data_IF_461021084198
#
_entry.id   IF_461021084198
#
_cell.length_a   1.000
_cell.length_b   1.000
_cell.length_c   1.000
_cell.angle_alpha   90.00
_cell.angle_beta   90.00
_cell.angle_gamma   90.00
#
_symmetry.space_group_name_H-M   'P 1'
#
loop_
_entity.id
_entity.type
_entity.pdbx_description
1 polymer ?
#
# COMPACT_ATOMS: atom_id res chain seq x y z
N UNK A 1 -29.24 5.48 4.77
CA UNK A 1 -28.87 4.20 4.16
C UNK A 1 -27.85 3.81 5.44
N UNK A 2 -28.08 2.74 6.64
CA UNK A 2 -27.33 2.37 7.45
C UNK A 2 -25.79 2.55 7.29
N UNK A 3 -24.79 2.85 8.39
CA UNK A 3 -23.73 2.72 8.13
C UNK A 3 -22.49 1.74 7.72
N UNK A 4 -21.83 1.45 6.63
CA UNK A 4 -21.39 -0.09 6.32
C UNK A 4 -20.14 -0.37 7.08
N UNK A 5 -19.59 -0.98 7.43
CA UNK A 5 -17.86 -0.71 7.76
C UNK A 5 -17.27 -2.35 6.83
N UNK A 6 -15.96 -1.70 7.36
CA UNK A 6 -15.37 -3.15 6.81
C UNK A 6 -13.70 -2.82 7.69
N UNK A 7 -12.86 -4.05 8.15
CA UNK A 7 -11.51 -3.72 8.47
C UNK A 7 -10.22 -3.17 7.56
N UNK A 8 -9.83 -2.15 7.94
CA UNK A 8 -8.43 -2.12 7.37
C UNK A 8 -7.21 -2.51 8.68
N UNK A 9 -6.95 -4.08 9.06
CA UNK A 9 -5.89 -3.78 10.02
C UNK A 9 -4.72 -4.87 9.60
N UNK A 10 -3.67 -4.78 10.39
CA UNK A 10 -2.44 -5.76 10.50
C UNK A 10 -2.62 -5.84 11.72
N UNK A 11 -2.19 -7.39 12.49
CA UNK A 11 -2.29 -7.57 14.03
C UNK A 11 -1.33 -7.95 13.82
N UNK A 12 0.10 -8.09 14.96
CA UNK A 12 1.01 -9.08 15.48
C UNK A 12 1.13 -9.25 16.74
N UNK A 13 1.99 -10.22 17.09
CA UNK A 13 2.31 -9.99 18.66
C UNK A 13 3.64 -9.06 18.66
N UNK A 14 3.40 -8.50 19.54
CA UNK A 14 4.85 -7.59 20.47
C UNK A 14 4.88 -7.63 21.78
N UNK A 15 5.74 -8.31 22.47
CA UNK A 15 6.31 -8.82 23.87
C UNK A 15 4.47 -9.49 24.42
N UNK A 16 4.15 -10.03 24.08
CA UNK A 16 2.81 -11.09 24.84
C UNK A 16 1.65 -9.73 24.16
N UNK A 17 1.76 -8.74 23.84
CA UNK A 17 -0.11 -8.05 23.73
C UNK A 17 0.15 -8.54 22.27
N UNK A 18 -1.23 -8.10 21.71
CA UNK A 18 -1.24 -8.23 20.48
C UNK A 18 -1.76 -6.10 20.08
N UNK A 19 -0.74 -6.37 19.22
CA UNK A 19 -0.78 -4.81 18.15
C UNK A 19 -1.68 -4.97 17.15
N UNK A 20 -2.14 -3.69 16.89
CA UNK A 20 -2.04 -3.31 14.99
C UNK A 20 -1.22 -2.05 14.94
N UNK A 21 -0.77 -3.15 13.59
CA UNK A 21 0.60 -2.05 13.18
C UNK A 21 -0.34 -1.55 11.84
N UNK A 22 0.05 -0.17 11.55
CA UNK A 22 0.13 0.59 10.34
C UNK A 22 0.54 0.91 9.03
N UNK A 23 1.31 -0.25 9.24
CA UNK A 23 2.68 -0.68 7.91
C UNK A 23 3.87 0.26 7.72
N UNK A 24 3.59 0.87 6.54
CA UNK A 24 4.08 2.22 6.37
C UNK A 24 3.86 3.57 7.03
N UNK A 25 3.15 3.33 7.96
CA UNK A 25 2.44 4.43 8.46
C UNK A 25 3.64 5.07 9.60
N UNK A 26 3.74 6.05 10.32
CA UNK A 26 4.58 6.96 10.79
C UNK A 26 3.87 6.73 12.03
N UNK A 27 2.77 6.18 12.15
CA UNK A 27 1.96 5.99 13.49
C UNK A 27 2.22 4.85 14.36
N UNK A 28 2.78 5.11 15.82
CA UNK A 28 3.03 3.97 16.66
C UNK A 28 1.87 3.10 16.69
N UNK A 29 1.82 1.81 17.24
CA UNK A 29 1.26 0.96 16.52
C UNK A 29 0.01 0.82 18.07
N UNK A 30 -0.82 0.58 17.95
CA UNK A 30 -1.89 0.57 18.94
C UNK A 30 -2.00 -1.14 19.45
N UNK A 31 -2.15 -0.90 20.90
CA UNK A 31 -2.26 -1.98 21.64
C UNK A 31 -3.51 -2.63 21.75
N UNK A 32 -3.98 -4.07 21.23
CA UNK A 32 -5.81 -4.18 21.61
C UNK A 32 -5.53 -5.16 22.35
N UNK A 33 -6.33 -4.54 23.57
CA UNK A 33 -6.52 -5.09 24.72
C UNK A 33 -7.45 -6.09 25.10
N UNK A 34 -8.14 -6.06 24.27
CA UNK A 34 -9.83 -6.27 23.93
C UNK A 34 -10.14 -7.65 23.73
N UNK A 35 -10.58 -8.98 23.68
CA UNK A 35 -11.24 -9.89 22.62
C UNK A 35 -12.26 -9.55 21.79
N UNK A 36 -13.12 -8.47 22.55
CA UNK A 36 -14.09 -7.87 21.77
C UNK A 36 -13.95 -7.31 20.65
N UNK A 37 -12.50 -6.41 20.46
CA UNK A 37 -12.13 -5.62 19.15
C UNK A 37 -11.61 -7.09 18.30
N UNK A 38 -11.11 -7.68 19.20
CA UNK A 38 -10.97 -9.03 17.89
C UNK A 38 -12.07 -9.51 16.83
N UNK A 39 -12.83 -9.72 17.57
CA UNK A 39 -13.88 -10.38 17.31
C UNK A 39 -14.94 -9.65 16.42
N UNK A 40 -14.83 -8.18 16.91
CA UNK A 40 -15.65 -7.10 15.90
C UNK A 40 -15.06 -7.32 14.63
N UNK A 41 -13.51 -6.95 14.58
CA UNK A 41 -12.83 -6.81 13.58
C UNK A 41 -12.88 -8.15 12.53
N UNK A 42 -13.27 -9.36 12.97
CA UNK A 42 -13.23 -10.53 11.88
C UNK A 42 -14.62 -10.77 11.61
N UNK A 43 -15.84 -10.38 12.59
CA UNK A 43 -17.14 -10.31 12.41
C UNK A 43 -17.23 -9.77 10.99
N UNK A 44 -16.61 -7.99 10.93
CA UNK A 44 -16.84 -7.21 9.72
C UNK A 44 -15.71 -7.51 8.53
N UNK A 45 -15.35 -8.44 8.78
CA UNK A 45 -14.59 -8.93 7.40
C UNK A 45 -15.47 -10.03 6.32
N UNK A 46 -16.83 -10.05 6.82
CA UNK A 46 -17.50 -10.83 6.42
C UNK A 46 -18.87 -10.08 6.01
N UNK A 47 -19.67 -9.30 7.23
CA UNK A 47 -20.54 -9.05 7.70
C UNK A 47 -20.51 -6.91 8.10
N UNK A 48 -21.18 -6.84 6.78
CA UNK A 48 -20.84 -5.21 7.18
C UNK A 48 -21.85 -4.25 7.28
N UNK A 49 -23.01 -4.87 7.34
CA UNK A 49 -23.81 -4.41 8.16
C UNK A 49 -23.87 -4.24 9.82
N UNK A 50 -24.22 -3.44 10.48
CA UNK A 50 -24.07 -3.00 11.95
C UNK A 50 -24.99 -3.95 12.77
N UNK A 51 -26.59 -4.36 12.30
CA UNK A 51 -27.25 -4.86 12.92
C UNK A 51 -26.98 -6.49 12.78
N UNK A 52 -27.02 -6.68 11.40
CA UNK A 52 -26.31 -8.38 11.10
C UNK A 52 -25.13 -8.74 12.09
N UNK A 53 -24.00 -7.64 12.13
CA UNK A 53 -23.34 -7.84 12.85
C UNK A 53 -23.00 -8.05 14.54
N UNK A 54 -24.32 -7.23 14.80
CA UNK A 54 -24.40 -7.14 16.43
C UNK A 54 -25.07 -8.48 16.56
N UNK A 55 -25.71 -8.95 15.86
CA UNK A 55 -26.63 -10.56 15.89
C UNK A 55 -25.64 -11.38 15.97
N UNK A 56 -24.68 -11.34 15.06
CA UNK A 56 -23.59 -12.47 14.92
C UNK A 56 -22.86 -12.46 16.70
N UNK A 57 -22.13 -11.28 16.90
CA UNK A 57 -21.51 -10.91 17.68
C UNK A 57 -22.26 -11.57 19.10
N UNK A 58 -22.93 -11.02 19.26
CA UNK A 58 -24.26 -12.09 20.51
C UNK A 58 -24.24 -13.94 20.50
N UNK A 59 -24.29 -14.22 19.00
CA UNK A 59 -23.79 -15.34 18.28
C UNK A 59 -22.29 -16.45 18.97
N UNK A 60 -21.44 -15.63 18.22
CA UNK A 60 -20.22 -16.34 19.29
C UNK A 60 -19.89 -15.69 20.29
N UNK A 61 -20.09 -14.80 20.97
CA UNK A 61 -20.12 -14.53 22.09
C UNK A 61 -20.01 -15.74 23.38
N UNK A 62 -21.52 -16.20 23.02
CA UNK A 62 -22.56 -17.23 23.85
C UNK A 62 -21.43 -18.81 23.14
N UNK A 63 -21.27 -18.72 22.08
CA UNK A 63 -20.49 -19.86 21.49
C UNK A 63 -19.46 -20.82 22.41
N UNK A 64 -19.74 -21.78 22.42
CA UNK A 64 -18.12 -22.74 22.73
C UNK A 64 -17.06 -22.48 21.91
N UNK A 65 -16.01 -22.53 22.01
CA UNK A 65 -14.69 -22.80 20.82
C UNK A 65 -14.89 -23.45 20.35
N UNK A 66 -14.47 -23.31 19.22
CA UNK A 66 -14.82 -24.79 17.79
C UNK A 66 -13.64 -25.36 17.68
N UNK A 67 -13.40 -26.59 18.30
CA UNK A 67 -12.39 -27.75 17.83
C UNK A 67 -11.36 -27.09 16.67
N UNK A 68 -12.04 -27.22 15.24
CA UNK A 68 -11.81 -27.16 14.39
C UNK A 68 -10.96 -25.61 14.27
N UNK A 69 -11.67 -24.69 14.48
CA UNK A 69 -10.46 -23.29 14.76
C UNK A 69 -9.25 -23.60 15.65
N UNK A 70 -9.01 -24.01 16.55
CA UNK A 70 -7.87 -24.66 17.55
C UNK A 70 -7.26 -25.53 16.93
N UNK A 71 -7.68 -26.90 16.27
CA UNK A 71 -6.99 -27.42 15.49
C UNK A 71 -6.13 -26.95 14.25
N UNK A 72 -7.07 -25.78 13.74
CA UNK A 72 -6.64 -25.50 12.14
C UNK A 72 -5.54 -24.31 12.59
N UNK A 73 -5.61 -23.46 13.51
CA UNK A 73 -4.44 -22.13 14.87
C UNK A 73 -3.50 -23.05 15.21
N UNK A 74 -3.40 -24.29 15.75
CA UNK A 74 -1.99 -25.02 15.84
C UNK A 74 -1.06 -24.89 15.04
N UNK A 75 -1.99 -25.15 13.80
CA UNK A 75 -0.82 -25.47 12.98
C UNK A 75 0.34 -24.25 12.41
N UNK A 76 0.15 -23.20 12.91
CA UNK A 76 0.35 -21.71 12.43
C UNK A 76 1.28 -21.23 13.83
N UNK A 77 1.14 -21.86 15.10
CA UNK A 77 1.99 -21.12 16.12
C UNK A 77 3.29 -21.22 16.33
N UNK A 78 3.86 -21.81 15.78
CA UNK A 78 5.34 -21.89 15.14
C UNK A 78 5.85 -20.73 14.38
N UNK A 79 4.73 -19.48 13.64
CA UNK A 79 5.03 -18.42 12.99
C UNK A 79 4.92 -17.34 13.87
N UNK A 80 4.38 -17.41 14.82
CA UNK A 80 3.62 -16.46 15.63
C UNK A 80 4.56 -14.71 15.93
N UNK A 81 5.95 -15.16 15.81
CA UNK A 81 7.08 -14.10 16.75
C UNK A 81 7.16 -13.29 15.20
N UNK A 82 7.08 -13.67 14.42
CA UNK A 82 7.30 -13.06 12.96
C UNK A 82 6.19 -12.71 11.60
N UNK A 83 5.12 -13.53 12.48
CA UNK A 83 3.54 -13.40 11.32
C UNK A 83 2.94 -11.92 11.72
N UNK A 84 2.28 -11.65 10.54
CA UNK A 84 1.38 -10.61 10.76
C UNK A 84 0.31 -11.35 10.32
N UNK A 85 -1.30 -10.69 10.51
CA UNK A 85 -2.69 -11.17 10.53
C UNK A 85 -3.03 -9.72 9.85
N UNK A 86 -3.25 -10.40 8.44
CA UNK A 86 -3.93 -8.51 7.93
C UNK A 86 -5.56 -9.53 7.46
N UNK A 87 -6.47 -8.13 7.66
CA UNK A 87 -7.44 -8.13 7.61
C UNK A 87 -8.17 -6.72 6.40
N UNK A 88 -8.74 -7.59 5.67
CA UNK A 88 -9.35 -6.12 4.97
C UNK A 88 -10.87 -7.12 4.52
N UNK A 89 -12.23 -6.33 3.64
CA UNK A 89 -13.19 -6.51 3.09
C UNK A 89 -12.79 -8.27 2.67
N UNK A 90 -13.67 -9.10 2.88
CA UNK A 90 -14.24 -10.53 2.77
C UNK A 90 -12.06 -11.24 2.32
N UNK A 91 -11.65 -11.28 3.15
CA UNK A 91 -9.76 -11.60 3.83
C UNK A 91 -9.39 -11.45 5.18
N UNK A 92 -9.26 -12.50 5.69
CA UNK A 92 -8.76 -12.95 7.11
C UNK A 92 -7.23 -13.51 6.81
N UNK A 93 -6.19 -12.90 6.16
CA UNK A 93 -4.95 -14.05 6.04
C UNK A 93 -3.80 -13.76 7.02
N UNK A 94 -2.76 -14.92 7.44
CA UNK A 94 -1.89 -14.72 8.05
C UNK A 94 -0.83 -14.76 7.01
N UNK A 95 0.28 -13.96 7.26
CA UNK A 95 1.86 -13.65 6.13
C UNK A 95 3.00 -14.17 7.22
N UNK A 96 3.64 -15.20 6.97
CA UNK A 96 4.63 -15.21 7.57
C UNK A 96 5.59 -15.13 7.89
N UNK A 97 6.16 -14.20 6.56
CA UNK A 97 6.94 -13.11 6.83
C UNK A 97 6.80 -11.78 6.90
N UNK A 98 5.63 -11.66 8.00
CA UNK A 98 5.24 -10.37 8.38
C UNK A 98 5.05 -9.13 6.79
N UNK A 99 5.10 -8.22 6.89
CA UNK A 99 4.61 -7.40 5.96
C UNK A 99 5.68 -7.58 4.22
N UNK A 100 6.46 -8.61 4.49
CA UNK A 100 7.15 -9.10 3.44
C UNK A 100 6.14 -9.79 2.26
N UNK A 101 5.84 -10.58 3.10
CA UNK A 101 4.90 -11.62 2.13
C UNK A 101 3.60 -10.73 1.77
N UNK A 102 3.29 -9.77 2.83
CA UNK A 102 2.05 -9.30 1.85
C UNK A 102 2.68 -8.28 0.32
N UNK A 103 3.85 -7.99 0.54
CA UNK A 103 4.21 -7.62 -1.13
C UNK A 103 4.34 -8.56 -1.68
N UNK A 104 5.32 -9.58 -1.24
CA UNK A 104 5.81 -10.47 -2.74
C UNK A 104 4.45 -11.87 -2.72
N UNK A 105 3.76 -11.63 -2.10
CA UNK A 105 2.78 -13.27 -2.32
C UNK A 105 3.28 -14.23 -1.46
N UNK A 106 4.13 -14.46 -0.69
CA UNK A 106 5.16 -15.44 -0.60
C UNK A 106 4.39 -16.14 1.35
N UNK A 107 4.23 -17.28 1.40
CA UNK A 107 4.00 -17.84 2.94
C UNK A 107 2.79 -17.24 3.24
N UNK A 108 1.59 -16.71 2.53
CA UNK A 108 0.24 -16.30 3.05
C UNK A 108 -1.11 -18.02 2.87
N UNK A 109 -1.02 -17.49 3.93
CA UNK A 109 -2.08 -18.49 4.52
C UNK A 109 -3.28 -18.14 4.70
N UNK A 110 -4.18 -18.29 3.64
CA UNK A 110 -5.81 -17.63 3.97
C UNK A 110 -6.79 -18.59 4.78
N UNK A 111 -6.78 -18.08 6.18
CA UNK A 111 -7.63 -18.25 6.99
C UNK A 111 -9.02 -17.33 6.88
N UNK A 112 -9.73 -17.10 6.03
CA UNK A 112 -11.00 -16.50 5.44
C UNK A 112 -12.15 -17.67 5.54
N UNK A 113 -12.08 -18.94 5.53
CA UNK A 113 -13.43 -19.74 5.14
C UNK A 113 -13.24 -20.01 6.81
N UNK A 114 -12.46 -20.06 7.10
CA UNK A 114 -12.51 -20.76 9.00
C UNK A 114 -13.39 -20.21 9.58
N UNK A 115 -12.74 -18.48 9.29
CA UNK A 115 -13.28 -17.87 9.67
C UNK A 115 -14.99 -16.98 9.52
N UNK A 116 -15.22 -17.00 8.48
CA UNK A 116 -17.05 -16.91 7.91
C UNK A 116 -17.49 -18.42 8.99
N UNK A 117 -17.17 -19.37 8.89
CA UNK A 117 -17.96 -20.48 9.71
C UNK A 117 -17.86 -20.32 10.84
N UNK A 118 -16.52 -19.61 11.83
CA UNK A 118 -16.47 -19.82 13.17
C UNK A 118 -16.32 -18.37 13.93
N UNK A 119 -16.12 -17.45 13.31
CA UNK A 119 -15.92 -15.56 14.24
C UNK A 119 -14.87 -15.88 15.03
N UNK A 120 -13.90 -16.95 15.24
CA UNK A 120 -13.39 -17.25 16.55
C UNK A 120 -11.57 -17.36 16.27
N UNK A 121 -11.23 -17.43 14.81
CA UNK A 121 -9.79 -17.34 14.43
C UNK A 121 -8.81 -16.29 15.28
N UNK A 122 -9.19 -15.18 15.19
CA UNK A 122 -8.75 -14.17 15.93
C UNK A 122 -7.92 -14.36 17.05
N UNK A 123 -9.51 -14.60 18.04
CA UNK A 123 -9.20 -14.95 19.24
C UNK A 123 -8.97 -16.34 19.66
N UNK A 124 -9.01 -17.08 19.08
CA UNK A 124 -7.76 -18.35 19.35
C UNK A 124 -6.42 -18.13 18.55
N UNK A 125 -6.27 -17.25 17.47
CA UNK A 125 -4.33 -17.06 17.18
C UNK A 125 -3.76 -16.78 18.19
N UNK A 126 -4.42 -15.43 18.69
CA UNK A 126 -4.02 -14.76 19.91
C UNK A 126 -4.24 -15.31 21.35
N UNK A 127 -4.89 -16.46 21.52
CA UNK A 127 -5.39 -17.13 22.99
C UNK A 127 -4.28 -16.46 23.82
N UNK A 128 -2.98 -17.03 23.98
CA UNK A 128 -1.82 -16.86 24.46
C UNK A 128 -1.20 -15.52 25.09
N UNK A 129 -2.07 -14.70 24.54
CA UNK A 129 -1.45 -13.35 24.39
C UNK A 129 -2.28 -12.85 25.49
N UNK A 130 -2.11 -11.64 26.73
CA UNK A 130 -2.47 -10.66 27.43
C UNK A 130 -4.23 -10.04 27.20
N UNK A 131 -4.58 -10.79 26.40
CA UNK A 131 -5.87 -10.47 26.29
C UNK A 131 -7.14 -10.17 27.29
N UNK A 132 -8.10 -9.23 27.63
CA UNK A 132 -8.91 -9.06 28.43
C UNK A 132 -10.13 -9.47 27.60
N UNK A 133 -10.88 -10.72 28.83
CA UNK A 133 -11.97 -11.07 27.90
C UNK A 133 -13.16 -10.45 28.91
N UNK A 134 -13.81 -9.38 27.79
CA UNK A 134 -14.83 -8.19 27.98
C UNK A 134 -15.85 -8.31 26.76
N UNK A 135 -15.80 -9.68 26.28
CA UNK A 135 -17.49 -10.20 25.14
C UNK A 135 -18.77 -9.79 25.68
N UNK A 136 -18.74 -10.54 27.48
CA UNK A 136 -19.72 -9.77 28.35
C UNK A 136 -20.47 -8.85 28.98
N UNK A 137 -19.26 -7.94 28.75
CA UNK A 137 -19.46 -6.47 28.78
C UNK A 137 -20.34 -5.76 27.92
N UNK A 138 -20.34 -6.23 26.60
CA UNK A 138 -21.15 -5.62 25.28
C UNK A 138 -22.32 -6.18 25.17
N UNK A 139 -23.34 -5.94 25.85
CA UNK A 139 -24.49 -6.27 26.17
C UNK A 139 -25.59 -5.03 25.29
N UNK A 140 -25.72 -4.85 24.81
CA UNK A 140 -26.33 -3.55 23.65
C UNK A 140 -25.77 -3.58 22.70
N UNK A 141 -26.78 -3.29 21.51
CA UNK A 141 -26.64 -2.65 20.49
C UNK A 141 -25.71 -1.53 20.59
N UNK A 142 -25.93 -0.50 21.63
CA UNK A 142 -25.66 1.14 21.59
C UNK A 142 -23.89 0.55 21.96
N UNK A 143 -23.77 -0.09 22.70
CA UNK A 143 -22.23 -0.38 23.63
C UNK A 143 -21.65 -1.03 22.46
N UNK A 144 -22.16 -1.71 21.21
CA UNK A 144 -21.37 -2.37 20.43
C UNK A 144 -21.12 -1.46 19.34
N UNK A 145 -22.12 -0.59 18.68
CA UNK A 145 -21.99 0.51 17.99
C UNK A 145 -20.82 1.39 18.39
N UNK A 146 -21.18 1.86 19.73
CA UNK A 146 -19.91 3.00 20.49
C UNK A 146 -18.42 2.36 20.14
N UNK A 147 -17.93 0.69 20.30
CA UNK A 147 -17.05 0.38 19.92
C UNK A 147 -16.67 0.04 18.64
N UNK A 148 -17.52 0.15 17.69
CA UNK A 148 -17.74 0.33 16.23
C UNK A 148 -16.72 1.62 15.73
N UNK A 149 -17.23 2.70 16.37
CA UNK A 149 -17.32 4.15 16.03
C UNK A 149 -15.68 4.06 16.56
N UNK A 150 -15.44 3.45 17.69
CA UNK A 150 -14.05 3.69 18.36
C UNK A 150 -13.17 3.39 17.68
N UNK A 151 -13.20 1.65 17.01
CA UNK A 151 -12.63 1.30 16.01
C UNK A 151 -12.32 2.01 15.14
N UNK A 152 -13.18 2.38 14.47
CA UNK A 152 -12.98 3.58 13.08
C UNK A 152 -12.63 4.50 12.87
N UNK A 153 -12.61 4.91 14.31
CA UNK A 153 -11.85 6.58 14.75
C UNK A 153 -10.20 6.38 14.67
N UNK A 154 -9.62 5.24 15.44
CA UNK A 154 -8.38 4.61 15.60
C UNK A 154 -8.26 4.29 14.08
N UNK A 155 -8.67 4.52 13.44
CA UNK A 155 -8.55 3.37 11.43
C UNK A 155 -8.57 2.29 11.78
N UNK A 156 -8.85 0.94 12.54
CA UNK A 156 -8.97 -0.17 12.67
C UNK A 156 -10.07 -1.02 12.23
N UNK A 157 -11.44 0.07 11.54
CA UNK A 157 -12.00 0.01 10.81
C UNK A 157 -12.22 1.22 9.58
N UNK A 158 -13.09 1.38 8.63
CA UNK A 158 -13.73 1.96 7.64
C UNK A 158 -14.98 1.75 6.97
N UNK A 159 -15.18 2.96 6.88
CA UNK A 159 -16.52 2.79 5.46
C UNK A 159 -16.45 1.76 4.86
N UNK A 160 -17.71 0.84 4.30
CA UNK A 160 -17.43 0.21 3.43
C UNK A 160 -17.03 0.50 1.82
N UNK A 161 -16.28 -0.05 1.25
CA UNK A 161 -15.76 0.22 -0.18
C UNK A 161 -17.62 0.91 -1.08
N UNK A 162 -17.69 1.92 -1.50
CA UNK A 162 -18.55 2.15 -2.61
C UNK A 162 -19.76 2.41 -1.59
N UNK A 163 -19.51 2.90 -0.60
CA UNK A 163 -20.30 3.27 0.82
C UNK A 163 -19.86 5.03 1.40
N UNK A 164 -18.94 5.23 0.98
CA UNK A 164 -18.26 6.54 1.36
C UNK A 164 -18.88 7.90 0.69
N UNK A 165 -18.62 9.03 1.54
CA UNK A 165 -19.76 10.18 1.45
C UNK A 165 -18.45 11.01 2.00
N UNK A 166 -18.21 12.52 1.85
CA UNK A 166 -17.32 13.49 1.47
C UNK A 166 -17.55 13.60 3.15
N UNK A 167 -18.60 13.69 3.83
CA UNK A 167 -18.46 13.45 5.18
C UNK A 167 -17.84 12.56 5.86
N UNK A 168 -17.31 11.40 5.42
CA UNK A 168 -16.68 10.31 5.89
C UNK A 168 -15.35 11.09 6.16
N UNK A 169 -14.82 12.19 5.29
CA UNK A 169 -13.54 12.70 5.10
C UNK A 169 -13.17 13.32 6.29
N UNK A 170 -14.38 13.74 7.50
CA UNK A 170 -14.06 14.22 8.52
C UNK A 170 -13.58 13.66 9.45
N UNK A 171 -12.29 13.52 9.87
CA UNK A 171 -11.82 12.94 10.80
C UNK A 171 -10.20 12.56 10.49
N UNK A 172 -9.31 12.24 11.48
CA UNK A 172 -8.01 12.63 11.79
C UNK A 172 -7.47 11.20 11.48
N UNK A 173 -7.90 10.57 10.95
CA UNK A 173 -7.51 8.93 10.11
C UNK A 173 -7.82 9.10 8.48
N UNK A 174 -6.71 8.50 7.87
CA UNK A 174 -7.30 8.10 6.29
C UNK A 174 -8.61 6.66 6.42
N UNK A 175 -9.11 6.62 5.42
CA UNK A 175 -9.64 5.91 4.99
C UNK A 175 -9.08 4.49 4.99
N UNK A 176 -7.93 4.24 4.27
CA UNK A 176 -7.04 3.39 4.50
C UNK A 176 -5.89 3.61 4.75
N UNK A 177 -5.47 3.00 5.89
CA UNK A 177 -3.68 3.30 6.61
C UNK A 177 -2.54 2.75 5.31
N UNK A 178 -2.79 2.21 4.44
CA UNK A 178 -1.73 1.97 3.23
C UNK A 178 -2.27 1.70 2.06
N UNK A 179 -2.61 3.23 1.58
CA UNK A 179 -2.36 3.95 0.44
C UNK A 179 -3.30 3.60 -0.76
N UNK A 180 -4.21 2.70 0.17
CA UNK A 180 -5.68 1.55 -0.85
C UNK A 180 -5.43 0.20 -0.90
N UNK A 181 -4.34 -0.19 -0.27
CA UNK A 181 -4.19 -1.25 -0.61
C UNK A 181 -5.15 -2.30 -0.06
N UNK A 182 -5.61 -1.79 0.89
CA UNK A 182 -6.37 -3.05 1.39
C UNK A 182 -8.11 -2.75 1.03
N UNK A 183 -7.88 -1.97 0.01
CA UNK A 183 -9.36 -1.56 -0.39
C UNK A 183 -9.31 -1.71 -1.86
N UNK A 184 -8.22 -2.09 -2.70
CA UNK A 184 -8.19 -1.71 -3.94
C UNK A 184 -6.44 -1.46 -4.29
N UNK A 185 -6.92 -1.03 -5.66
CA UNK A 185 -5.66 -0.41 -6.65
C UNK A 185 -5.56 1.63 -6.17
N UNK A 186 -3.93 1.67 -5.52
CA UNK A 186 -3.43 2.99 -5.42
C UNK A 186 -3.92 3.97 -6.54
N UNK A 187 -4.20 5.19 -6.12
CA UNK A 187 -4.31 6.32 -7.39
C UNK A 187 -3.02 6.37 -7.80
N UNK A 188 -2.05 6.63 -7.40
CA UNK A 188 -0.64 6.66 -7.89
C UNK A 188 -0.23 5.28 -9.02
N UNK A 189 -0.89 4.34 -8.94
CA UNK A 189 -0.47 3.21 -9.69
C UNK A 189 -1.44 3.36 -11.09
N UNK A 190 -2.81 3.99 -10.63
CA UNK A 190 -3.61 4.02 -12.43
C UNK A 190 -2.66 5.04 -13.49
N UNK A 191 -2.06 6.04 -12.64
CA UNK A 191 -1.65 7.23 -13.25
C UNK A 191 -0.36 6.78 -13.97
N UNK A 192 0.24 5.92 -12.95
CA UNK A 192 1.93 4.93 -13.36
C UNK A 192 1.16 3.96 -14.61
N UNK A 193 0.73 3.50 -14.83
CA UNK A 193 -0.44 2.58 -16.02
C UNK A 193 -0.80 3.51 -17.03
N UNK A 194 -1.38 4.72 -16.81
CA UNK A 194 -1.32 5.43 -17.84
C UNK A 194 -0.19 6.42 -18.68
N UNK A 195 0.53 6.96 -17.85
CA UNK A 195 1.85 7.20 -18.48
C UNK A 195 2.87 5.79 -19.20
N UNK A 196 2.86 4.81 -18.27
CA UNK A 196 3.50 3.50 -19.12
C UNK A 196 2.92 3.23 -20.43
N UNK A 197 1.75 3.17 -20.81
CA UNK A 197 0.97 2.62 -22.02
C UNK A 197 1.32 3.81 -22.97
N UNK A 198 1.60 5.47 -22.77
CA UNK A 198 1.81 6.15 -23.56
C UNK A 198 3.49 6.36 -23.77
N UNK A 199 4.27 5.53 -23.04
CA UNK A 199 5.64 5.99 -23.00
C UNK A 199 6.24 4.38 -23.81
N UNK A 200 5.73 3.25 -23.26
CA UNK A 200 6.49 2.07 -23.78
C UNK A 200 6.95 1.74 -24.95
N UNK A 201 6.36 2.73 -26.46
CA UNK A 201 6.56 1.89 -27.93
C UNK A 201 8.21 2.92 -27.79
N UNK A 202 8.66 3.91 -26.73
CA UNK A 202 10.00 4.60 -27.01
C UNK A 202 10.91 3.70 -25.67
N UNK A 203 10.78 3.39 -25.21
CA UNK A 203 12.03 2.39 -24.29
C UNK A 203 12.03 0.83 -24.95
N UNK A 204 13.79 1.21 -25.21
CA UNK A 204 13.98 0.15 -26.16
C UNK A 204 15.38 0.39 -26.24
N UNK A 205 16.31 -0.68 -26.27
CA UNK A 205 17.91 -0.88 -26.78
C UNK A 205 18.23 -1.41 -25.07
N UNK A 206 19.67 -1.01 -25.02
CA UNK A 206 20.33 -0.98 -23.11
C UNK A 206 19.19 -0.32 -21.99
N UNK A 207 18.73 -1.08 -21.56
CA UNK A 207 17.61 -0.27 -20.40
C UNK A 207 18.48 -0.54 -18.85
N UNK A 208 18.68 0.52 -18.23
CA UNK A 208 18.60 0.48 -16.80
C UNK A 208 17.00 1.18 -16.01
N UNK A 209 16.46 -0.01 -14.98
CA UNK A 209 16.14 0.92 -14.54
C UNK A 209 16.71 0.69 -13.03
N UNK A 210 16.34 2.26 -12.33
CA UNK A 210 16.33 2.51 -10.70
C UNK A 210 15.78 2.34 -9.95
N UNK A 211 15.69 1.48 -8.83
CA UNK A 211 14.36 1.17 -7.66
C UNK A 211 13.76 0.31 -8.36
N UNK A 212 14.08 -0.57 -9.44
CA UNK A 212 12.95 -1.32 -9.44
C UNK A 212 13.17 -2.74 -8.67
N UNK A 213 11.90 -3.97 -9.49
CA UNK A 213 12.00 -5.33 -9.00
C UNK A 213 12.10 -6.15 -10.25
N UNK A 214 12.40 -7.46 -10.08
CA UNK A 214 12.57 -8.32 -11.08
C UNK A 214 10.88 -8.55 -11.47
N UNK A 215 9.98 -8.41 -11.05
CA UNK A 215 8.50 -7.96 -11.55
C UNK A 215 8.06 -7.11 -12.50
N UNK A 216 9.02 -5.90 -12.74
CA UNK A 216 8.52 -4.68 -12.92
C UNK A 216 8.81 -4.61 -14.80
N UNK A 217 9.29 -5.46 -14.83
CA UNK A 217 9.89 -6.13 -16.27
C UNK A 217 8.69 -6.13 -17.27
N UNK A 218 7.80 -7.47 -16.47
CA UNK A 218 7.15 -8.37 -16.80
C UNK A 218 5.66 -7.38 -17.04
N UNK A 219 5.82 -6.42 -16.00
CA UNK A 219 4.60 -5.57 -15.52
C UNK A 219 4.74 -4.17 -16.38
N UNK A 220 5.84 -3.56 -16.93
CA UNK A 220 6.18 -2.58 -18.30
C UNK A 220 5.81 -3.46 -19.32
N UNK A 221 6.10 -4.48 -19.60
CA UNK A 221 5.55 -5.31 -20.97
C UNK A 221 6.87 -4.81 -21.98
N UNK A 222 7.89 -4.51 -21.39
CA UNK A 222 9.14 -3.87 -22.30
C UNK A 222 9.36 -5.00 -23.34
N UNK A 223 9.84 -4.44 -24.71
CA UNK A 223 10.09 -4.98 -26.31
C UNK A 223 11.55 -5.84 -25.70
N UNK A 224 10.83 -6.80 -26.75
CA UNK A 224 11.50 -8.32 -26.60
C UNK A 224 13.13 -8.32 -26.78
N UNK A 225 13.13 -7.38 -27.57
CA UNK A 225 14.61 -6.87 -28.23
C UNK A 225 15.35 -6.10 -27.50
N UNK A 226 14.45 -5.93 -26.25
CA UNK A 226 15.84 -4.94 -25.40
C UNK A 226 16.29 -5.87 -24.16
N UNK A 227 17.47 -5.28 -23.89
CA UNK A 227 18.02 -5.83 -22.27
C UNK A 227 18.41 -4.95 -21.69
N UNK A 228 17.75 -5.60 -20.53
CA UNK A 228 17.17 -4.91 -19.09
C UNK A 228 18.03 -4.87 -17.99
N UNK A 229 18.64 -4.33 -17.39
CA UNK A 229 19.26 -4.33 -15.92
C UNK A 229 18.52 -3.24 -15.22
N UNK A 230 18.38 -3.76 -13.69
CA UNK A 230 17.95 -3.43 -12.35
C UNK A 230 19.23 -2.70 -11.39
N UNK A 231 19.32 -1.61 -11.08
CA UNK A 231 19.45 -1.40 -10.10
C UNK A 231 19.07 -1.01 -8.65
N UNK A 232 19.18 -1.10 -7.63
CA UNK A 232 18.71 -0.60 -6.73
C UNK A 232 20.16 -0.41 -5.42
N UNK A 233 19.46 0.15 -4.14
CA UNK A 233 20.55 0.33 -3.06
C UNK A 233 21.26 -0.89 -2.41
N UNK A 234 19.86 -1.33 -1.75
CA UNK A 234 20.06 -3.15 -1.95
C UNK A 234 19.89 -4.21 -2.61
N UNK A 235 20.94 -5.62 -2.38
CA UNK A 235 20.85 -6.58 -2.91
C UNK A 235 19.82 -7.54 -2.75
N UNK A 236 19.16 -7.68 -4.06
CA UNK A 236 17.83 -8.47 -3.75
C UNK A 236 17.87 -9.49 -5.22
N UNK A 237 16.26 -10.18 -5.27
CA UNK A 237 16.27 -10.94 -6.22
C UNK A 237 16.19 -10.44 -7.48
N UNK A 238 16.92 -10.94 -9.18
CA UNK A 238 16.92 -9.77 -9.82
C UNK A 238 17.77 -8.94 -9.66
N UNK A 239 18.40 -8.44 -8.83
CA UNK A 239 19.10 -6.80 -9.04
C UNK A 239 20.34 -7.03 -9.54
N UNK A 240 20.71 -6.40 -10.39
CA UNK A 240 21.50 -6.95 -10.98
C UNK A 240 23.05 -5.75 -10.90
N UNK A 241 22.10 -4.71 -10.06
CA UNK A 241 22.98 -3.42 -9.68
C UNK A 241 23.63 -3.17 -8.63
N UNK A 242 24.13 -3.18 -7.31
CA UNK A 242 23.92 -2.53 -6.32
C UNK A 242 24.65 -1.39 -6.08
N UNK A 243 23.97 -0.17 -5.68
CA UNK A 243 24.89 0.50 -5.35
C UNK A 243 23.74 1.95 -5.31
N UNK A 244 23.84 3.03 -4.61
CA UNK A 244 23.53 4.71 -4.55
C UNK A 244 23.56 5.50 -6.03
N UNK A 245 22.13 5.51 -6.61
CA UNK A 245 22.29 6.54 -7.60
C UNK A 245 22.93 8.02 -7.64
N UNK A 246 23.25 8.07 -6.26
CA UNK A 246 24.07 9.64 -6.35
C UNK A 246 25.51 9.47 -6.77
N UNK A 247 25.64 8.22 -6.76
CA UNK A 247 27.38 7.81 -7.13
C UNK A 247 27.09 7.32 -8.48
N UNK A 248 27.93 8.78 -9.01
CA UNK A 248 28.06 8.51 -10.65
C UNK A 248 28.84 7.43 -11.16
N UNK A 249 29.91 7.20 -10.66
CA UNK A 249 31.37 6.13 -10.92
C UNK A 249 30.51 4.79 -11.02
N UNK A 250 29.38 4.42 -10.54
CA UNK A 250 28.68 3.00 -10.83
C UNK A 250 28.65 2.68 -11.82
N UNK A 251 28.22 2.92 -13.01
CA UNK A 251 28.00 3.24 -14.36
C UNK A 251 28.81 4.02 -15.14
N UNK A 252 29.32 3.49 -15.87
CA UNK A 252 30.37 4.27 -17.18
C UNK A 252 29.39 5.01 -18.05
N UNK A 253 29.75 6.16 -18.22
CA UNK A 253 29.08 7.11 -19.00
C UNK A 253 28.75 6.84 -20.62
N UNK A 254 27.13 6.86 -20.79
CA UNK A 254 26.93 6.72 -22.61
C UNK A 254 26.90 4.96 -22.40
N UNK A 255 26.17 4.04 -21.46
CA UNK A 255 26.10 2.52 -21.19
C UNK A 255 25.01 2.46 -21.81
N UNK A 256 23.68 3.32 -21.76
CA UNK A 256 22.36 3.52 -21.61
C UNK A 256 21.61 3.28 -22.90
N UNK A 257 21.10 2.94 -23.25
CA UNK A 257 19.88 3.97 -24.04
C UNK A 257 18.50 4.19 -23.58
N UNK A 258 18.52 3.71 -23.03
CA UNK A 258 16.83 4.21 -21.82
C UNK A 258 16.80 4.01 -20.80
N UNK A 259 16.47 4.69 -19.25
CA UNK A 259 17.14 4.78 -18.56
C UNK A 259 15.68 5.10 -17.64
N UNK A 260 15.19 4.11 -16.46
CA UNK A 260 13.87 4.23 -16.34
C UNK A 260 13.93 4.32 -14.61
N UNK A 261 13.05 5.40 -14.19
CA UNK A 261 12.88 5.68 -12.55
C UNK A 261 11.62 5.79 -11.83
N UNK A 262 10.53 5.44 -11.33
CA UNK A 262 9.65 5.97 -11.35
C UNK A 262 9.74 5.56 -9.43
N UNK A 263 8.70 6.34 -8.58
CA UNK A 263 8.91 6.94 -7.30
C UNK A 263 9.84 6.35 -6.87
N UNK A 264 11.55 7.07 -7.31
CA UNK A 264 13.01 6.76 -6.75
C UNK A 264 12.82 8.47 -6.48
N UNK A 265 13.25 9.41 -6.94
CA UNK A 265 13.47 10.81 -7.06
C UNK A 265 13.57 10.97 -5.73
N UNK A 266 12.02 11.07 -5.03
CA UNK A 266 11.23 11.59 -4.34
C UNK A 266 12.14 11.25 -3.11
N UNK A 267 12.83 9.92 -2.60
CA UNK A 267 13.80 9.08 -2.11
C UNK A 267 14.84 9.54 -2.20
N UNK A 268 15.54 10.64 -3.30
CA UNK A 268 16.87 11.02 -2.96
C UNK A 268 17.07 12.51 -1.96
N UNK A 269 18.19 12.49 -1.76
CA UNK A 269 18.38 13.63 -0.94
C UNK A 269 18.70 15.06 -1.49
N UNK A 270 19.47 14.34 -3.42
CA UNK A 270 19.64 15.41 -3.96
C UNK A 270 19.44 14.67 -5.04
N UNK A 271 17.77 14.76 -5.69
CA UNK A 271 17.58 14.54 -6.90
C UNK A 271 18.21 14.64 -8.33
N UNK A 272 18.44 16.35 -7.87
CA UNK A 272 19.29 16.97 -9.30
C UNK A 272 20.71 16.34 -9.48
N UNK A 273 21.16 15.73 -8.16
CA UNK A 273 22.14 14.85 -8.90
C UNK A 273 22.11 13.63 -9.30
N UNK A 274 21.22 13.17 -9.22
CA UNK A 274 20.88 11.71 -9.82
C UNK A 274 20.00 12.12 -11.27
N UNK A 275 19.73 13.09 -11.53
CA UNK A 275 19.44 13.42 -13.00
C UNK A 275 20.42 13.68 -13.57
N UNK A 276 21.50 14.40 -13.42
CA UNK A 276 22.79 14.66 -14.21
C UNK A 276 23.83 13.46 -14.09
N UNK A 277 23.48 12.71 -13.33
CA UNK A 277 24.37 11.17 -13.58
C UNK A 277 23.44 10.17 -14.44
N UNK A 278 22.39 10.25 -14.87
CA UNK A 278 21.31 9.65 -15.46
C UNK A 278 21.47 10.35 -17.26
N UNK A 279 21.83 11.55 -16.82
CA UNK A 279 22.05 12.27 -18.37
C UNK A 279 23.46 11.77 -18.48
N UNK A 280 24.72 11.35 -17.53
CA UNK A 280 25.94 10.83 -18.51
C UNK A 280 25.96 9.59 -18.69
N UNK A 281 25.24 8.57 -18.25
CA UNK A 281 25.11 7.44 -18.19
C UNK A 281 24.00 7.11 -19.44
N UNK A 282 23.16 8.01 -20.07
CA UNK A 282 22.51 7.80 -21.34
C UNK A 282 23.38 7.88 -22.33
N UNK A 283 23.69 7.14 -23.29
CA UNK A 283 24.53 7.64 -24.76
C UNK A 283 23.94 8.65 -25.44
N UNK A 284 24.53 9.62 -26.45
CA UNK A 284 23.86 10.21 -27.21
C UNK A 284 22.39 10.01 -27.93
N UNK A 285 21.07 10.85 -27.96
CA UNK A 285 20.12 10.59 -28.24
C UNK A 285 19.39 9.38 -27.38
N UNK A 286 19.71 9.33 -25.96
CA UNK A 286 19.44 8.08 -25.00
C UNK A 286 18.14 9.01 -24.03
N UNK A 287 17.23 8.52 -24.28
CA UNK A 287 15.99 8.63 -23.27
C UNK A 287 15.79 8.29 -21.70
N UNK A 288 15.23 9.06 -20.48
CA UNK A 288 14.71 8.79 -19.32
C UNK A 288 13.20 9.06 -19.40
N UNK A 289 12.75 8.40 -18.60
CA UNK A 289 11.64 7.94 -18.34
C UNK A 289 11.26 7.93 -16.58
N UNK A 290 11.05 8.86 -15.98
CA UNK A 290 10.54 9.58 -14.91
C UNK A 290 9.15 9.66 -14.38
N UNK A 291 9.13 9.21 -13.30
CA UNK A 291 7.58 9.41 -12.16
C UNK A 291 7.76 9.90 -10.85
N UNK A 292 7.35 10.82 -10.65
CA UNK A 292 7.29 11.23 -9.18
C UNK A 292 6.36 11.47 -8.46
N UNK A 293 5.57 11.71 -7.01
CA UNK A 293 4.53 11.69 -6.08
C UNK A 293 4.33 13.10 -6.35
N UNK A 294 3.26 13.72 -6.61
CA UNK A 294 2.79 15.22 -5.87
C UNK A 294 2.33 15.32 -5.03
N UNK A 295 0.89 14.57 -5.03
CA UNK A 295 0.21 14.67 -3.85
C UNK A 295 0.27 13.01 -3.16
N UNK A 296 0.93 12.99 -2.42
CA UNK A 296 1.02 11.79 -1.56
C UNK A 296 1.57 11.76 -0.22
N UNK A 297 0.83 10.88 1.01
CA UNK A 297 1.24 11.12 2.13
C UNK A 297 3.05 10.66 2.46
N UNK A 298 3.28 11.20 3.66
CA UNK A 298 4.84 10.64 4.09
C UNK A 298 4.37 9.12 3.68
N UNK A 299 5.97 8.44 3.52
CA UNK A 299 6.10 6.68 2.78
C UNK A 299 7.86 6.85 2.80
N UNK A 300 7.92 6.82 4.06
CA UNK A 300 9.65 6.42 4.27
C UNK A 300 10.24 5.16 3.76
N UNK A 301 10.53 5.19 2.81
CA UNK A 301 11.17 3.53 2.11
C UNK A 301 12.29 3.94 1.70
N UNK A 302 13.44 4.32 1.63
CA UNK A 302 13.98 4.61 2.98
C UNK A 302 13.37 5.61 3.80
N UNK A 303 14.14 6.57 2.71
CA UNK A 303 13.70 8.55 3.33
C UNK A 303 12.60 8.85 2.22
N UNK A 304 11.65 10.10 2.70
CA UNK A 304 10.94 10.78 2.16
C UNK A 304 11.10 11.77 2.11
N UNK A 305 11.69 12.58 0.63
CA UNK A 305 12.64 14.13 1.13
C UNK A 305 11.40 14.99 0.36
N UNK A 306 11.34 14.81 -0.82
CA UNK A 306 10.72 16.02 -1.64
C UNK A 306 9.25 15.29 -2.24
N UNK A 307 8.21 16.53 -2.86
CA UNK A 307 7.34 16.64 -3.76
C UNK A 307 7.60 17.59 -4.63
N UNK A 308 8.39 17.44 -5.69
CA UNK A 308 9.02 18.27 -6.48
C UNK A 308 8.03 18.64 -7.57
N UNK A 309 7.31 19.68 -7.66
CA UNK A 309 5.71 20.05 -8.31
C UNK A 309 6.58 20.17 -10.26
N UNK A 310 5.81 20.36 -11.05
CA UNK A 310 6.36 20.62 -12.22
C UNK A 310 7.36 21.42 -12.78
N UNK A 311 7.12 22.83 -12.27
CA UNK A 311 8.44 23.57 -12.62
C UNK A 311 9.84 23.40 -12.16
N UNK A 312 9.94 22.74 -11.02
CA UNK A 312 10.90 22.52 -9.95
C UNK A 312 11.21 20.83 -10.85
N UNK A 313 10.72 20.14 -11.24
CA UNK A 313 10.92 19.16 -12.17
C UNK A 313 11.29 19.23 -13.39
N UNK A 314 10.82 19.80 -14.14
CA UNK A 314 11.40 20.61 -15.75
C UNK A 314 12.68 20.92 -15.68
N UNK A 315 12.90 22.07 -14.57
CA UNK A 315 14.08 22.32 -13.76
C UNK A 315 14.75 21.25 -13.95
N UNK A 316 15.22 20.53 -12.91
CA UNK A 316 16.21 19.19 -12.91
C UNK A 316 16.44 18.86 -14.26
N UNK A 317 15.86 18.62 -15.26
CA UNK A 317 16.13 18.39 -16.51
C UNK A 317 16.85 19.15 -17.53
N UNK A 318 16.72 20.32 -17.26
CA UNK A 318 17.23 21.30 -18.06
C UNK A 318 18.39 21.03 -18.82
N UNK A 319 19.34 20.02 -18.51
CA UNK A 319 20.25 19.72 -19.79
C UNK A 319 20.01 19.03 -21.53
N UNK A 320 18.98 18.32 -20.74
CA UNK A 320 18.58 17.60 -21.96
C UNK A 320 18.06 18.52 -23.16
N UNK A 321 18.25 17.82 -24.20
CA UNK A 321 17.90 18.43 -25.10
C UNK A 321 16.54 18.61 -25.67
N UNK A 322 15.69 17.42 -25.06
CA UNK A 322 14.09 17.77 -24.96
C UNK A 322 13.65 17.02 -24.43
N UNK A 323 12.87 17.63 -23.57
CA UNK A 323 11.44 17.44 -22.35
C UNK A 323 10.51 17.24 -22.91
N UNK A 324 9.37 16.21 -22.41
CA UNK A 324 7.82 16.34 -22.24
C UNK A 324 7.74 15.90 -20.91
N UNK A 325 6.51 17.27 -20.30
CA UNK A 325 5.84 16.77 -18.82
C UNK A 325 4.82 15.99 -19.35
N UNK A 326 3.76 15.58 -17.73
CA UNK A 326 2.94 14.91 -18.14
C UNK A 326 2.94 15.37 -16.39
N UNK A 327 1.10 15.27 -16.28
CA UNK A 327 0.87 15.62 -14.92
C UNK A 327 -0.01 15.18 -14.58
N UNK A 328 -0.40 14.29 -13.99
CA UNK A 328 -1.87 13.81 -13.75
C UNK A 328 -2.42 14.29 -12.41
N UNK A 329 -3.76 14.22 -12.24
CA UNK A 329 -4.44 14.72 -11.07
C UNK A 329 -5.56 15.85 -11.46
N UNK A 330 -6.36 15.25 -9.82
CA UNK A 330 -7.24 16.46 -10.02
C UNK A 330 -7.71 16.71 -8.42
N UNK A 331 -8.57 17.96 -8.01
CA UNK A 331 -9.35 17.60 -6.55
C UNK A 331 -9.67 16.43 -5.78
N UNK A 332 -10.20 15.59 -6.71
CA UNK A 332 -11.21 13.91 -6.47
C UNK A 332 -9.70 13.26 -6.05
N UNK A 333 -8.74 13.27 -7.15
CA UNK A 333 -7.70 12.34 -7.29
C UNK A 333 -6.83 12.44 -5.61
N UNK A 334 -6.57 14.16 -5.76
CA UNK A 334 -6.05 14.30 -4.74
C UNK A 334 -5.68 13.59 -3.40
N UNK A 335 -7.69 13.83 -3.13
CA UNK A 335 -8.45 13.95 -1.72
C UNK A 335 -7.85 12.54 -1.57
N UNK A 336 -8.26 11.57 -2.80
CA UNK A 336 -8.23 9.91 -2.63
C UNK A 336 -6.81 9.60 -2.76
N UNK A 337 -5.90 10.01 -3.07
CA UNK A 337 -4.27 9.52 -2.63
C UNK A 337 -3.80 9.89 -0.86
N UNK A 338 -4.44 11.06 -0.86
CA UNK A 338 -4.46 11.10 0.89
C UNK A 338 -4.76 10.06 1.69
N UNK A 339 -6.56 9.61 1.40
CA UNK A 339 -6.88 9.13 2.44
C UNK A 339 -7.25 7.70 1.98
N UNK A 340 -6.15 7.38 0.81
CA UNK A 340 -5.86 5.91 0.76
C UNK A 340 -7.65 5.51 0.20
N UNK A 341 -8.20 5.92 -0.72
CA UNK A 341 -9.19 5.74 -1.69
C UNK A 341 -8.83 5.35 -2.92
N UNK A 342 -9.48 3.81 -2.89
CA UNK A 342 -9.11 3.19 -4.37
C UNK A 342 -9.59 3.70 -5.37
N UNK A 343 -8.75 3.06 -6.60
CA UNK A 343 -9.63 3.35 -7.64
C UNK A 343 -10.49 3.00 -7.84
N UNK A 344 -10.79 1.73 -7.83
CA UNK A 344 -12.20 1.20 -8.05
C UNK A 344 -13.68 1.66 -7.11
N UNK A 345 -13.35 3.16 -6.20
CA UNK A 345 -14.00 3.73 -5.91
C UNK A 345 -14.46 4.82 -6.12
N UNK A 346 -13.69 5.07 -6.81
CA UNK A 346 -13.86 6.43 -8.30
C UNK A 346 -14.48 5.74 -9.89
N UNK A 347 -14.67 7.01 -10.12
CA UNK A 347 -14.82 6.63 -11.47
C UNK A 347 -14.25 6.89 -12.80
N UNK A 348 -14.05 6.08 -13.94
CA UNK A 348 -12.61 6.47 -14.93
C UNK A 348 -12.84 8.23 -15.21
N UNK A 349 -14.09 8.50 -15.43
CA UNK A 349 -14.08 9.86 -15.82
C UNK A 349 -13.67 10.88 -14.70
N UNK A 350 -13.66 10.69 -13.57
CA UNK A 350 -13.29 11.10 -12.29
C UNK A 350 -11.31 10.96 -12.09
N UNK A 351 -11.11 9.90 -12.55
CA UNK A 351 -9.53 9.53 -12.75
C UNK A 351 -8.84 10.01 -13.79
N UNK A 352 -9.68 10.50 -15.06
CA UNK A 352 -9.06 10.81 -16.31
C UNK A 352 -9.41 12.23 -16.40
N UNK A 353 -9.86 12.85 -15.43
CA UNK A 353 -10.11 13.87 -15.79
C UNK A 353 -9.09 15.04 -14.67
N UNK A 354 -8.28 15.68 -15.32
CA UNK A 354 -7.33 16.75 -14.86
C UNK A 354 -7.40 18.38 -14.26
N UNK A 355 -6.84 18.77 -13.67
CA UNK A 355 -6.93 19.92 -13.06
C UNK A 355 -5.23 20.34 -12.87
N UNK A 356 -4.83 21.51 -13.40
CA UNK A 356 -3.36 21.94 -13.28
C UNK A 356 -2.99 22.24 -12.14
N UNK A 357 -3.75 22.77 -10.89
CA UNK A 357 -3.39 23.33 -10.00
C UNK A 357 -3.51 22.14 -8.89
N UNK A 358 -3.96 21.01 -8.94
CA UNK A 358 -3.91 19.80 -8.05
C UNK A 358 -3.10 18.48 -8.56
N UNK A 359 -1.97 18.53 -8.96
CA UNK A 359 -1.20 17.17 -9.43
C UNK A 359 -1.12 16.35 -8.40
N UNK A 360 -1.30 15.23 -8.34
CA UNK A 360 -0.89 13.80 -7.56
C UNK A 360 0.27 12.83 -8.40
N UNK A 361 0.60 13.13 -9.99
CA UNK A 361 1.89 12.66 -10.33
C UNK A 361 2.79 13.19 -11.18
N UNK A 362 3.72 13.58 -11.23
CA UNK A 362 4.49 14.24 -12.32
C UNK A 362 5.61 13.56 -12.65
N UNK A 363 5.23 13.03 -14.24
CA UNK A 363 6.73 12.48 -14.54
C UNK A 363 6.82 12.88 -16.34
N UNK A 364 8.27 12.53 -16.62
CA UNK A 364 8.72 12.96 -17.42
C UNK A 364 9.57 12.34 -18.46
N UNK A 365 9.23 12.58 -19.85
CA UNK A 365 10.44 11.79 -20.60
C UNK A 365 11.27 12.82 -21.35
N UNK A 366 12.54 12.74 -21.04
CA UNK A 366 13.28 13.64 -21.90
C UNK A 366 14.40 12.69 -22.77
N UNK A 367 14.96 13.62 -23.58
CA UNK A 367 16.03 12.51 -24.33
C UNK A 367 17.35 13.62 -24.35
N UNK A 368 19.03 13.13 -24.55
CA UNK A 368 19.59 13.38 -24.51
C UNK A 368 20.55 13.95 -25.61
#
# INVERSE_FOLDING_TARGET
>A
MTRKYIPNAFLKIETSQVTAIFAWSQRSPEIIPYQSWLTILEIFVHEHDLESAYQIFQQVKSAPINVQVTTEIEKYQHLTNNAIIFLSDKSLTLFGKGLRSFIEKDEEYKLTPLSHNTYQVLTQFFAKTNLISDLEQINSIDSFCQLVIYLEKIGLLSVATHSLNWGDLKKSVPICQVFGLTRGKPVDRYYLNKFIQEIKPQIVGKILEIGGTSKDKDFYGINLGSSYQIMNIEPGLGIDIVGDAHDGSIIKPESFDSIITFNVLEHCYAPWQVVENIYTWLKPGGKCFVMVPSAQRLHATPMDYWRPLPDAFAWMFRKFSQQKLYVYGNPISVIASYHGIATEELTTEELDAFHPDFPVATCIVAQK
#
